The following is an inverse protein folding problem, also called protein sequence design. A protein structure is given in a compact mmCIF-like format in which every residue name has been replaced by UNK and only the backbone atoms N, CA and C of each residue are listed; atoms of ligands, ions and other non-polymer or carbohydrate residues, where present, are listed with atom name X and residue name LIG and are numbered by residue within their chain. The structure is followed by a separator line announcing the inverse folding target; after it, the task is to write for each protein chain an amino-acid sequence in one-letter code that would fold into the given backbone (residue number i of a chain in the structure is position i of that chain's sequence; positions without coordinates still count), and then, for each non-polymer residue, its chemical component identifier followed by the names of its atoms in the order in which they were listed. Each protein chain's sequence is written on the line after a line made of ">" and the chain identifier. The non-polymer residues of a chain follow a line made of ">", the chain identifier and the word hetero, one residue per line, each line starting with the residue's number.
data_IF_793882461944
#
_entry.id   IF_793882461944
#
_cell.length_a   1.000
_cell.length_b   1.000
_cell.length_c   1.000
_cell.angle_alpha   90.00
_cell.angle_beta   90.00
_cell.angle_gamma   90.00
#
_symmetry.space_group_name_H-M   'P 1'
#
loop_
_entity.id
_entity.type
_entity.pdbx_description
1 polymer ?
#
# COMPACT_ATOMS: atom_id res chain seq x y z
N UNK A 1 10.51 -11.30 -25.53
CA UNK A 1 9.56 -12.05 -24.03
C UNK A 1 8.16 -10.83 -24.21
N UNK A 2 7.23 -11.47 -24.51
CA UNK A 2 5.71 -10.47 -24.20
C UNK A 2 5.83 -9.60 -22.99
N UNK A 3 6.17 -8.57 -22.98
CA UNK A 3 6.22 -7.57 -21.36
C UNK A 3 5.12 -7.25 -21.20
N UNK A 4 4.15 -7.81 -20.66
CA UNK A 4 3.32 -7.23 -19.55
C UNK A 4 3.42 -5.99 -18.67
N UNK A 5 2.74 -5.15 -19.43
CA UNK A 5 2.65 -3.47 -18.70
C UNK A 5 2.31 -3.85 -17.40
N UNK A 6 3.33 -3.75 -16.39
CA UNK A 6 3.28 -3.38 -14.88
C UNK A 6 1.85 -2.76 -14.70
N UNK A 7 1.32 -2.97 -13.85
CA UNK A 7 0.04 -2.67 -12.97
C UNK A 7 -0.09 -2.63 -11.55
N UNK A 8 -0.73 -1.77 -10.48
CA UNK A 8 -1.03 -1.52 -9.30
C UNK A 8 -2.30 -2.12 -8.53
N UNK A 9 -2.09 -3.08 -8.08
CA UNK A 9 -3.64 -3.76 -7.23
C UNK A 9 -3.29 -3.23 -5.94
N UNK A 10 -4.61 -2.56 -5.64
CA UNK A 10 -4.92 -2.14 -4.01
C UNK A 10 -6.11 -3.20 -3.91
N UNK A 11 -5.39 -3.71 -2.67
CA UNK A 11 -6.01 -5.37 -2.60
C UNK A 11 -6.62 -5.27 -0.77
N UNK A 12 -7.89 -5.45 -0.64
CA UNK A 12 -8.82 -5.95 0.43
C UNK A 12 -9.08 -7.33 0.82
N UNK A 13 -9.02 -7.44 1.78
CA UNK A 13 -8.96 -8.85 2.10
C UNK A 13 -10.26 -9.62 2.37
N UNK A 14 -11.40 -9.00 2.18
CA UNK A 14 -12.56 -10.06 2.47
C UNK A 14 -12.72 -10.56 1.05
N UNK A 15 -13.21 -11.93 0.58
CA UNK A 15 -13.25 -12.60 -0.38
C UNK A 15 -12.24 -12.65 -1.31
N UNK A 16 -10.80 -12.13 -1.33
CA UNK A 16 -9.68 -11.76 -1.99
C UNK A 16 -9.38 -13.46 -2.14
N UNK A 17 -8.67 -13.86 -3.60
CA UNK A 17 -8.39 -14.58 -4.07
C UNK A 17 -6.70 -14.86 -4.10
N UNK A 18 -6.09 -15.58 -3.28
CA UNK A 18 -4.78 -15.25 -2.59
C UNK A 18 -3.73 -15.88 -3.54
N UNK A 19 -4.21 -17.15 -4.24
CA UNK A 19 -3.50 -17.39 -5.20
C UNK A 19 -3.50 -16.84 -6.37
N UNK A 20 -4.48 -15.67 -6.50
CA UNK A 20 -4.58 -14.70 -7.81
C UNK A 20 -3.27 -14.06 -7.21
N UNK A 21 -3.59 -13.08 -6.50
CA UNK A 21 -2.59 -12.43 -5.37
C UNK A 21 -1.20 -12.46 -6.00
N UNK A 22 -0.85 -13.83 -5.68
CA UNK A 22 0.50 -14.13 -5.72
C UNK A 22 0.70 -14.12 -7.51
N UNK A 23 -0.06 -15.34 -8.12
CA UNK A 23 0.19 -14.87 -9.64
C UNK A 23 0.81 -13.58 -10.06
N UNK A 24 -0.01 -12.78 -10.14
CA UNK A 24 -0.36 -10.86 -10.16
C UNK A 24 1.11 -10.81 -9.53
N UNK A 25 1.48 -10.30 -8.80
CA UNK A 25 2.68 -10.35 -7.84
C UNK A 25 4.28 -10.99 -8.84
N UNK A 26 3.92 -12.55 -9.03
CA UNK A 26 4.94 -13.12 -10.17
C UNK A 26 4.99 -12.45 -11.59
N UNK A 27 3.78 -11.91 -12.00
CA UNK A 27 3.46 -11.48 -13.51
C UNK A 27 4.00 -10.00 -12.68
N UNK A 28 5.10 -9.51 -11.98
CA UNK A 28 5.60 -8.37 -11.55
C UNK A 28 4.40 -7.09 -10.95
N UNK A 29 3.14 -7.28 -11.59
CA UNK A 29 2.14 -6.74 -10.55
C UNK A 29 2.42 -6.07 -9.07
N UNK A 30 2.32 -4.65 -8.89
CA UNK A 30 2.42 -4.13 -7.17
C UNK A 30 1.24 -4.46 -6.83
N UNK A 31 1.28 -5.34 -5.63
CA UNK A 31 0.50 -5.49 -4.91
C UNK A 31 0.42 -4.28 -3.46
N UNK A 32 -0.56 -4.00 -3.23
CA UNK A 32 -0.59 -2.55 -2.88
C UNK A 32 -2.13 -3.20 -1.54
N UNK A 33 -1.76 -2.02 0.03
CA UNK A 33 -2.66 -2.52 0.41
C UNK A 33 -3.95 -1.75 0.29
N UNK A 34 -5.14 -2.27 0.76
CA UNK A 34 -6.37 -1.58 0.95
C UNK A 34 -7.09 -1.89 1.71
N UNK A 35 -6.68 -2.04 3.13
CA UNK A 35 -7.38 -2.92 4.33
C UNK A 35 -7.91 -4.44 4.88
N UNK A 36 -8.23 -4.72 5.92
CA UNK A 36 -9.22 -5.45 6.03
C UNK A 36 -10.22 -5.85 5.58
N UNK A 37 -11.16 -5.13 6.68
CA UNK A 37 -12.20 -5.11 6.59
C UNK A 37 -13.27 -4.19 6.31
N UNK A 38 -12.81 -3.28 5.55
CA UNK A 38 -13.06 -1.99 4.30
C UNK A 38 -14.25 -1.35 5.49
N UNK A 39 -14.24 -1.20 6.62
CA UNK A 39 -15.31 -0.79 7.67
C UNK A 39 -16.27 0.06 7.19
N UNK A 40 -17.36 -0.09 7.41
CA UNK A 40 -18.55 1.17 7.26
C UNK A 40 -19.28 1.46 8.71
N UNK A 41 -19.42 2.72 8.63
CA UNK A 41 -19.29 3.75 7.63
C UNK A 41 -18.31 4.73 7.04
N UNK A 42 -18.30 4.52 6.16
CA UNK A 42 -16.59 5.58 5.43
C UNK A 42 -16.31 6.41 6.51
N UNK A 43 -16.62 7.57 7.10
CA UNK A 43 -16.53 8.23 8.14
C UNK A 43 -16.15 7.82 9.33
N UNK A 44 -15.55 6.41 9.45
CA UNK A 44 -14.57 5.70 10.29
C UNK A 44 -13.83 6.11 9.96
N UNK A 45 -12.76 5.72 9.03
CA UNK A 45 -11.73 5.49 8.66
C UNK A 45 -10.93 7.39 8.89
N UNK A 46 -11.83 8.83 8.78
CA UNK A 46 -11.70 9.70 9.51
C UNK A 46 -11.75 10.16 10.55
N UNK A 47 -11.57 8.97 11.57
CA UNK A 47 -12.01 9.42 12.91
C UNK A 47 -11.09 8.34 13.74
N UNK A 48 -10.52 6.80 13.53
CA UNK A 48 -9.70 5.60 13.65
C UNK A 48 -8.86 6.19 14.52
N UNK A 49 -8.69 5.10 15.57
CA UNK A 49 -7.51 5.83 16.32
C UNK A 49 -5.74 5.22 15.38
N UNK A 50 -4.91 4.95 15.94
CA UNK A 50 -3.71 4.57 15.69
C UNK A 50 -3.30 3.05 16.04
N UNK A 51 -4.33 2.14 16.93
CA UNK A 51 -4.64 1.23 17.06
C UNK A 51 -5.46 0.34 16.02
N UNK A 52 -6.64 1.17 15.72
CA UNK A 52 -7.26 0.79 14.45
C UNK A 52 -7.38 0.43 12.97
N UNK A 53 -5.98 1.70 12.88
CA UNK A 53 -5.66 1.46 11.43
C UNK A 53 -4.80 0.68 11.65
N UNK A 54 -3.75 0.38 12.61
CA UNK A 54 -2.54 -0.75 12.53
C UNK A 54 -2.97 -1.62 12.75
N UNK A 55 -4.24 -2.50 13.14
CA UNK A 55 -4.78 -3.52 12.76
C UNK A 55 -5.41 -3.81 11.28
N UNK A 56 -5.83 -2.55 10.82
CA UNK A 56 -6.36 -2.65 9.25
C UNK A 56 -5.14 -2.58 8.66
N UNK A 57 -4.57 -2.00 8.37
CA UNK A 57 -3.11 -1.45 7.32
C UNK A 57 -2.20 -2.83 7.78
N UNK A 58 -1.52 -2.73 9.09
CA UNK A 58 -0.62 -3.46 9.30
C UNK A 58 -0.73 -4.95 8.78
N UNK A 59 -2.18 -5.57 9.67
CA UNK A 59 -2.57 -6.57 9.26
C UNK A 59 -2.92 -7.12 8.31
N UNK A 60 -3.55 -6.28 6.95
CA UNK A 60 -3.39 -6.48 5.61
C UNK A 60 -2.07 -6.89 4.89
N UNK A 61 -1.52 -5.78 5.17
CA UNK A 61 -0.16 -5.98 5.10
C UNK A 61 0.79 -8.15 5.27
N UNK A 62 0.59 -8.37 6.75
CA UNK A 62 0.91 -9.20 7.26
C UNK A 62 -0.08 -10.54 6.56
N UNK A 63 -1.31 -10.24 6.46
CA UNK A 63 -2.10 -11.17 5.17
C UNK A 63 -1.60 -11.12 4.08
N UNK A 64 -1.39 -10.34 3.16
CA UNK A 64 -0.55 -10.33 1.85
C UNK A 64 0.35 -11.25 1.42
N UNK A 65 1.27 -10.77 2.84
CA UNK A 65 2.66 -11.78 2.87
C UNK A 65 2.66 -12.93 3.30
N UNK A 66 1.75 -13.78 4.53
CA UNK A 66 1.61 -14.85 5.26
C UNK A 66 0.43 -15.63 3.92
N UNK A 67 -0.93 -14.87 3.24
CA UNK A 67 -1.09 -16.36 2.54
C UNK A 67 -1.31 -15.97 0.96
N UNK A 68 -0.67 -14.78 0.87
CA UNK A 68 -0.34 -13.78 -0.75
C UNK A 68 0.97 -14.36 -1.54
N UNK A 69 1.68 -15.01 -0.52
CA UNK A 69 3.37 -14.48 -0.65
C UNK A 69 4.03 -13.76 -1.03
N UNK A 70 3.57 -12.39 -0.73
CA UNK A 70 3.84 -11.23 -1.19
C UNK A 70 5.21 -11.05 -0.58
N UNK A 71 6.42 -10.44 -0.95
CA UNK A 71 7.64 -10.22 -0.13
C UNK A 71 7.19 -9.13 0.88
N UNK A 72 7.31 -9.10 1.98
CA UNK A 72 6.83 -7.55 2.66
C UNK A 72 7.16 -6.84 2.69
N UNK A 73 8.69 -6.61 1.95
CA UNK A 73 9.62 -5.32 0.99
C UNK A 73 9.19 -4.44 0.54
N UNK A 74 7.97 -5.40 -0.80
CA UNK A 74 7.41 -5.13 -1.67
C UNK A 74 6.28 -4.61 -1.53
N UNK A 75 5.58 -5.21 -0.49
CA UNK A 75 3.99 -4.51 -0.06
C UNK A 75 3.93 -2.76 0.42
N UNK A 76 4.95 -1.80 -0.30
CA UNK A 76 4.94 -0.33 -0.45
C UNK A 76 4.00 0.27 -0.07
N UNK A 77 3.04 -0.08 -0.45
CA UNK A 77 2.05 0.97 -0.91
C UNK A 77 0.47 1.09 0.04
N UNK A 78 -0.48 2.01 0.35
CA UNK A 78 -2.04 1.95 0.77
C UNK A 78 -1.89 2.53 -0.26
N UNK A 79 -3.81 2.52 0.33
CA UNK A 79 -4.90 3.37 -0.36
C UNK A 79 -6.33 3.62 0.88
N UNK A 80 -6.36 4.49 1.55
CA UNK A 80 -7.80 4.23 2.25
C UNK A 80 -8.89 3.39 1.45
N UNK A 81 -9.48 2.73 2.30
CA UNK A 81 -11.01 2.33 1.87
C UNK A 81 -11.95 3.78 1.75
N UNK A 82 -12.96 4.08 0.41
CA UNK A 82 -13.65 4.77 0.28
C UNK A 82 -13.16 6.46 -0.12
N UNK A 83 -11.63 6.28 -0.43
CA UNK A 83 -10.78 7.61 -0.59
C UNK A 83 -11.09 8.57 0.85
N UNK A 84 -11.58 7.89 1.78
CA UNK A 84 -11.65 8.51 3.16
C UNK A 84 -10.14 8.67 3.88
N UNK A 85 -9.51 9.52 3.84
CA UNK A 85 -7.86 9.67 4.86
C UNK A 85 -8.55 9.89 6.35
N UNK A 86 -7.12 9.42 7.33
CA UNK A 86 -7.70 9.88 8.38
C UNK A 86 -6.28 10.59 8.90
N UNK A 87 -6.42 11.60 7.98
CA UNK A 87 -5.37 12.58 8.70
C UNK A 87 -4.09 12.78 9.05
N UNK A 88 -3.92 13.38 9.96
CA UNK A 88 -2.20 13.00 10.43
C UNK A 88 -2.38 11.67 11.51
N UNK A 89 -3.35 10.66 11.81
CA UNK A 89 -2.96 9.25 12.28
C UNK A 89 -2.60 8.72 11.12
N UNK A 90 -3.51 8.55 10.23
CA UNK A 90 -3.08 7.53 8.99
C UNK A 90 -1.76 7.71 8.92
N UNK A 91 -1.38 8.76 8.21
CA UNK A 91 -0.09 8.88 7.83
C UNK A 91 1.22 8.61 8.92
N UNK A 92 1.04 8.88 10.01
CA UNK A 92 1.70 8.34 11.38
C UNK A 92 1.70 6.68 11.26
N UNK A 93 0.60 6.12 11.30
CA UNK A 93 0.56 4.74 11.16
C UNK A 93 1.69 4.11 9.55
N UNK A 94 1.10 4.39 8.79
CA UNK A 94 1.76 4.54 7.59
C UNK A 94 3.10 4.45 7.96
N UNK A 95 3.69 5.67 7.95
CA UNK A 95 5.01 5.87 8.05
C UNK A 95 5.69 4.98 9.20
N UNK A 96 5.59 5.02 10.41
CA UNK A 96 5.79 4.12 11.50
C UNK A 96 5.89 2.81 11.21
N UNK A 97 4.74 2.21 10.59
CA UNK A 97 5.07 0.67 10.02
C UNK A 97 6.13 0.55 8.75
N UNK A 98 6.48 1.41 8.15
CA UNK A 98 7.23 1.53 6.61
C UNK A 98 6.75 1.21 5.84
N UNK A 99 5.17 1.99 5.62
CA UNK A 99 4.85 2.04 3.96
C UNK A 99 5.82 3.35 3.51
N UNK A 100 5.78 3.06 2.15
CA UNK A 100 6.32 3.94 1.02
C UNK A 100 5.45 4.96 0.39
N UNK A 101 4.08 4.81 0.42
CA UNK A 101 3.17 5.87 -0.22
C UNK A 101 2.03 5.93 -0.18
N UNK A 102 0.85 6.94 -0.38
CA UNK A 102 -0.82 6.82 0.32
C UNK A 102 -1.02 7.09 -1.01
N UNK A 103 -2.40 6.65 -1.28
CA UNK A 103 -3.17 6.99 -3.05
C UNK A 103 -4.59 7.30 -2.58
N UNK A 104 -5.20 8.13 -1.67
CA UNK A 104 -6.35 8.57 -1.21
C UNK A 104 -6.97 9.71 -0.84
N UNK A 105 -5.52 10.91 -1.47
CA UNK A 105 -5.87 12.37 -1.38
C UNK A 105 -6.15 12.98 -3.11
N UNK A 106 -7.36 13.03 -3.48
CA UNK A 106 -7.43 13.57 -4.95
C UNK A 106 -7.54 15.31 -4.93
N UNK A 107 -7.81 15.34 -5.88
CA UNK A 107 -7.46 16.89 -6.00
C UNK A 107 -8.69 17.31 -7.50
N UNK A 108 -9.75 18.33 -6.59
CA UNK A 108 -10.32 19.15 -7.65
C UNK A 108 -10.12 20.12 -8.06
N UNK A 109 -9.45 21.38 -7.33
CA UNK A 109 -8.53 22.45 -7.41
C UNK A 109 -7.72 22.33 -8.69
N UNK A 110 -6.89 21.50 -8.41
CA UNK A 110 -5.99 21.48 -9.19
C UNK A 110 -5.99 20.67 -10.59
N UNK A 111 -6.78 20.50 -11.24
CA UNK A 111 -6.87 19.51 -12.69
C UNK A 111 -5.93 20.30 -13.80
N UNK A 112 -5.60 21.31 -14.23
CA UNK A 112 -5.27 21.75 -14.92
C UNK A 112 -3.81 22.30 -15.35
N UNK A 113 -3.50 21.74 -13.69
CA UNK A 113 -2.02 22.27 -13.01
C UNK A 113 -1.70 20.81 -12.24
N UNK A 114 -1.58 19.70 -12.39
CA UNK A 114 -1.25 18.75 -11.45
C UNK A 114 -0.79 18.35 -10.80
N UNK A 115 -0.76 18.45 -9.54
CA UNK A 115 0.22 17.32 -8.75
C UNK A 115 0.99 16.46 -8.74
N UNK A 116 2.35 16.85 -9.23
CA UNK A 116 3.19 15.53 -8.97
C UNK A 116 3.18 14.95 -7.50
N UNK A 117 3.59 13.79 -7.53
CA UNK A 117 3.19 13.18 -5.93
C UNK A 117 4.88 13.61 -4.88
N UNK A 118 4.32 14.06 -3.86
CA UNK A 118 4.72 14.72 -2.79
C UNK A 118 4.87 13.90 -1.41
N UNK A 119 6.13 14.70 -0.48
CA UNK A 119 6.07 14.64 0.75
C UNK A 119 5.25 14.91 1.69
N UNK A 120 5.07 14.80 2.72
CA UNK A 120 4.31 15.18 3.92
C UNK A 120 5.19 15.72 4.85
N UNK A 121 6.86 15.80 4.43
CA UNK A 121 7.79 16.70 5.37
C UNK A 121 6.91 18.08 5.34
N UNK A 122 6.67 18.47 4.69
CA UNK A 122 5.86 19.86 4.42
C UNK A 122 4.63 19.92 4.86
N UNK A 123 4.05 21.05 4.83
CA UNK A 123 2.63 21.38 5.02
C UNK A 123 2.16 21.45 3.43
N UNK A 124 1.46 20.43 3.07
CA UNK A 124 0.80 20.38 1.34
C UNK A 124 0.21 21.42 1.28
N UNK A 125 0.38 21.78 0.00
CA UNK A 125 -0.82 22.74 -0.25
C UNK A 125 -2.11 22.41 -0.92
N UNK A 126 -2.07 20.99 -1.09
CA UNK A 126 -3.28 20.21 -1.79
C UNK A 126 -4.59 20.82 -1.63
N UNK A 127 -6.04 21.19 -2.29
CA UNK A 127 -6.75 20.97 -1.46
C UNK A 127 -7.30 19.65 -0.46
N UNK A 128 -8.48 19.53 0.46
CA UNK A 128 -8.57 18.69 1.29
C UNK A 128 -10.23 18.16 1.00
N UNK A 129 -10.65 17.55 0.08
CA UNK A 129 -11.53 16.98 -1.06
C UNK A 129 -12.67 16.40 0.09
N UNK A 130 -11.98 15.65 0.68
CA UNK A 130 -12.35 14.26 1.55
C UNK A 130 -11.65 14.62 3.05
N UNK A 131 -12.25 15.00 3.85
CA UNK A 131 -11.09 15.41 5.35
C UNK A 131 -11.57 14.55 6.45
N UNK A 132 -10.59 14.22 7.27
CA UNK A 132 -9.52 15.25 7.57
C UNK A 132 -8.15 14.49 6.97
N UNK A 133 -7.37 15.73 5.89
CA UNK A 133 -6.50 15.30 5.41
C UNK A 133 -5.05 15.70 6.38
N UNK A 134 -3.85 15.01 6.16
CA UNK A 134 -2.94 15.36 7.37
C UNK A 134 -2.33 17.21 7.29
N UNK A 135 -1.59 17.55 8.25
CA UNK A 135 -1.62 19.33 8.38
C UNK A 135 -0.10 19.34 8.39
N UNK A 136 0.47 18.26 8.64
CA UNK A 136 1.90 18.53 8.78
C UNK A 136 2.96 18.56 9.55
N UNK A 137 2.38 18.66 10.55
CA UNK A 137 2.85 19.11 12.36
C UNK A 137 3.97 17.85 13.13
N UNK A 138 4.98 17.41 12.28
CA UNK A 138 5.55 16.69 12.63
C UNK A 138 6.64 17.36 13.34
N UNK A 139 7.11 17.53 14.48
CA UNK A 139 7.66 18.45 15.22
C UNK A 139 9.08 18.67 15.04
N UNK A 140 9.89 17.33 14.36
CA UNK A 140 10.70 17.18 13.52
C UNK A 140 11.16 18.74 12.48
N UNK A 141 10.17 19.45 11.73
CA UNK A 141 10.52 20.59 11.34
C UNK A 141 11.31 21.85 11.39
N UNK A 142 10.78 21.96 13.20
CA UNK A 142 11.18 23.31 13.42
C UNK A 142 13.04 23.14 13.69
N UNK A 143 13.29 22.06 13.76
CA UNK A 143 14.83 21.75 13.61
C UNK A 143 15.99 21.68 12.39
N UNK A 144 15.23 21.25 11.71
CA UNK A 144 15.54 21.37 10.18
C UNK A 144 14.95 22.77 9.10
N UNK A 145 13.86 22.87 9.22
CA UNK A 145 13.81 24.42 8.69
C UNK A 145 14.37 25.69 9.36
N UNK A 146 15.41 25.73 10.24
CA UNK A 146 15.99 26.50 10.82
C UNK A 146 18.11 26.14 10.08
N UNK A 147 17.83 25.42 9.01
CA UNK A 147 19.33 25.27 8.49
C UNK A 147 19.44 25.51 6.95
N UNK A 148 20.15 26.30 6.80
CA UNK A 148 19.85 27.06 5.19
C UNK A 148 20.18 26.07 4.21
N UNK A 149 20.38 25.27 4.30
CA UNK A 149 21.04 24.23 3.30
C UNK A 149 20.59 22.67 3.07
N UNK A 150 19.32 22.98 3.27
CA UNK A 150 18.59 21.62 3.18
C UNK A 150 17.03 21.65 2.00
N UNK A 151 16.71 20.69 1.23
CA UNK A 151 15.88 20.60 0.15
C UNK A 151 15.39 19.22 -0.09
N UNK A 152 14.19 19.13 -0.64
CA UNK A 152 13.35 17.73 -0.67
C UNK A 152 12.41 17.33 -2.05
N UNK A 153 12.17 15.72 -1.48
CA UNK A 153 11.93 15.64 -3.41
C UNK A 153 11.24 13.58 -3.07
N UNK A 154 10.55 13.48 -4.08
CA UNK A 154 9.67 12.09 -4.18
C UNK A 154 9.11 11.51 -5.57
N UNK A 155 7.82 10.61 -5.95
CA UNK A 155 7.37 9.47 -5.39
C UNK A 155 7.45 8.04 -6.22
N UNK A 156 7.93 7.44 -5.19
CA UNK A 156 7.86 5.77 -5.33
C UNK A 156 9.20 5.53 -6.93
N UNK A 157 7.70 4.99 -7.93
CA UNK A 157 8.55 4.98 -9.36
C UNK A 157 8.48 6.22 -9.81
N UNK A 158 8.54 7.02 -9.14
CA UNK A 158 8.61 8.23 -9.95
C UNK A 158 9.53 9.02 -8.44
N UNK A 159 9.79 8.30 -8.09
CA UNK A 159 11.19 8.43 -6.62
C UNK A 159 11.93 8.28 -7.48
N UNK A 160 12.54 7.13 -8.21
CA UNK A 160 13.53 6.73 -8.65
C UNK A 160 14.08 7.52 -9.71
N UNK A 161 13.21 8.04 -10.77
CA UNK A 161 13.77 9.21 -12.07
C UNK A 161 13.59 10.85 -11.22
N UNK A 162 13.12 10.84 -10.27
CA UNK A 162 12.83 12.41 -9.61
C UNK A 162 14.50 12.40 -8.60
N UNK A 163 14.58 11.53 -8.02
CA UNK A 163 16.12 11.38 -7.26
C UNK A 163 17.19 11.21 -8.38
N UNK A 164 17.14 10.59 -9.91
CA UNK A 164 18.41 10.48 -10.31
C UNK A 164 17.70 10.56 -12.22
N UNK A 165 17.44 11.74 -12.54
CA UNK A 165 16.76 11.88 -13.65
C UNK A 165 17.63 11.64 -14.61
N UNK A 166 17.28 10.72 -15.80
CA UNK A 166 17.88 9.35 -16.64
C UNK A 166 17.34 10.05 -18.09
N UNK A 167 17.70 10.57 -18.75
CA UNK A 167 17.92 10.73 -20.71
C UNK A 167 16.52 9.52 -20.90
N UNK A 168 16.15 10.34 -21.49
CA UNK A 168 14.82 9.17 -22.52
C UNK A 168 15.90 7.67 -23.76
N UNK A 169 17.17 8.45 -23.71
CA UNK A 169 18.34 7.71 -24.21
C UNK A 169 19.06 6.78 -23.96
N UNK A 170 18.82 6.74 -22.15
CA UNK A 170 19.46 6.16 -21.26
C UNK A 170 18.32 5.22 -20.62
N UNK A 171 17.41 4.83 -20.69
CA UNK A 171 15.90 4.69 -19.95
C UNK A 171 16.15 3.39 -19.99
N UNK A 172 15.99 2.54 -21.33
CA UNK A 172 16.03 1.27 -21.37
C UNK A 172 17.24 0.59 -20.03
N UNK A 173 18.07 1.19 -20.07
CA UNK A 173 19.31 0.99 -18.76
C UNK A 173 19.24 1.19 -17.38
N UNK A 174 18.19 2.46 -17.06
CA UNK A 174 17.59 2.78 -16.18
C UNK A 174 17.56 1.36 -14.66
N UNK A 175 18.80 1.50 -13.79
CA UNK A 175 18.57 0.45 -12.74
C UNK A 175 17.32 -0.03 -11.88
N UNK A 176 17.02 1.49 -11.47
CA UNK A 176 15.60 0.80 -10.64
C UNK A 176 14.39 0.64 -11.05
N UNK A 177 14.31 0.33 -12.25
CA UNK A 177 13.32 0.01 -12.84
C UNK A 177 13.30 -1.65 -13.75
N UNK A 178 14.79 -1.95 -13.41
CA UNK A 178 15.44 -3.50 -13.67
C UNK A 178 15.12 -4.60 -12.58
N UNK A 179 14.52 -5.57 -13.29
CA UNK A 179 13.99 -6.86 -12.37
C UNK A 179 14.89 -7.50 -11.50
N UNK A 180 15.90 -6.74 -10.62
CA UNK A 180 17.22 -7.31 -10.04
C UNK A 180 17.04 -8.47 -9.58
N UNK A 181 15.58 -8.24 -8.23
CA UNK A 181 15.30 -9.34 -7.62
C UNK A 181 14.19 -10.31 -8.16
N UNK A 182 14.30 -11.95 -8.24
CA UNK A 182 13.25 -12.64 -8.78
C UNK A 182 11.97 -12.52 -7.45
N UNK A 183 10.73 -12.74 -7.82
CA UNK A 183 10.20 -12.71 -6.79
C UNK A 183 10.00 -14.17 -6.43
N UNK A 184 9.34 -14.68 -5.06
CA UNK A 184 9.49 -15.95 -4.66
C UNK A 184 8.09 -16.63 -5.66
N UNK A 185 8.88 -18.08 -5.41
CA UNK A 185 8.18 -18.80 -6.46
C UNK A 185 6.90 -18.64 -6.85
N UNK A 186 6.11 -18.90 -7.86
CA UNK A 186 4.89 -18.54 -8.48
C UNK A 186 4.03 -19.67 -7.39
N UNK A 187 2.92 -19.80 -6.86
CA UNK A 187 1.82 -21.00 -7.15
C UNK A 187 1.28 -21.52 -8.81
N UNK A 188 1.40 -22.90 -8.54
CA UNK A 188 0.95 -23.20 -9.59
C UNK A 188 -1.21 -23.27 -9.04
N UNK A 189 -1.98 -23.32 -9.93
CA UNK A 189 -3.09 -23.41 -10.59
C UNK A 189 -3.84 -24.61 -9.78
N UNK A 190 -2.63 -25.82 -9.10
CA UNK A 190 -2.77 -27.17 -8.72
C UNK A 190 -2.60 -27.36 -6.87
N UNK A 191 -1.72 -26.04 -6.66
CA UNK A 191 -1.42 -25.73 -5.67
C UNK A 191 -2.00 -24.78 -4.84
N UNK A 192 -3.44 -24.31 -5.46
CA UNK A 192 -4.30 -23.55 -4.47
C UNK A 192 -5.54 -24.27 -4.22
N UNK A 193 -5.19 -24.04 -2.57
CA UNK A 193 -6.44 -24.43 -2.08
C UNK A 193 -7.49 -23.59 -1.38
N UNK A 194 -8.65 -23.72 -1.02
CA UNK A 194 -9.92 -23.41 -0.76
C UNK A 194 -10.04 -23.90 0.56
N UNK A 195 -9.57 -22.95 1.34
CA UNK A 195 -10.08 -22.85 3.14
C UNK A 195 -11.33 -22.22 3.58
N UNK A 196 -12.14 -23.06 3.94
CA UNK A 196 -13.85 -23.06 3.88
C UNK A 196 -13.97 -22.70 5.49
N UNK A 197 -14.50 -21.45 5.71
CA UNK A 197 -15.15 -20.96 7.27
C UNK A 197 -16.62 -21.12 7.70
N UNK A 198 -17.20 -22.40 7.80
CA UNK A 198 -18.56 -22.09 7.47
C UNK A 198 -19.06 -20.94 8.45
N UNK A 199 -18.84 -21.12 9.84
CA UNK A 199 -19.19 -20.41 10.58
C UNK A 199 -19.17 -18.61 10.66
N UNK A 200 -18.04 -18.32 9.45
CA UNK A 200 -18.39 -17.06 8.95
C UNK A 200 -18.92 -16.73 7.62
N UNK A 201 -19.71 -17.63 7.05
CA UNK A 201 -20.09 -18.01 5.96
C UNK A 201 -18.84 -17.37 4.79
N UNK A 202 -17.70 -17.54 5.26
CA UNK A 202 -16.46 -17.15 4.20
C UNK A 202 -15.64 -17.95 3.70
N UNK A 203 -14.71 -17.91 2.80
CA UNK A 203 -13.46 -18.46 1.94
C UNK A 203 -12.66 -18.08 1.56
N UNK A 204 -11.30 -18.75 1.59
CA UNK A 204 -10.05 -17.86 1.10
C UNK A 204 -9.62 -19.19 0.41
N UNK A 205 -9.25 -18.89 -0.85
CA UNK A 205 -8.05 -19.18 -1.65
C UNK A 205 -6.96 -19.23 -1.07
N UNK A 206 -5.81 -19.91 -0.83
CA UNK A 206 -4.22 -19.48 -0.64
C UNK A 206 -3.53 -20.89 -1.22
N UNK A 207 -2.32 -20.52 -1.39
CA UNK A 207 -1.26 -21.69 -1.63
C UNK A 207 -0.34 -22.00 -0.66
N UNK A 208 -0.85 -21.63 0.75
CA UNK A 208 0.01 -21.75 2.16
C UNK A 208 0.06 -23.39 2.06
N UNK A 209 1.04 -24.05 3.04
CA UNK A 209 0.83 -25.15 3.02
C UNK A 209 -0.14 -25.57 4.10
N UNK A 210 -0.44 -25.16 4.58
CA UNK A 210 -1.86 -25.19 5.46
C UNK A 210 -2.89 -24.11 5.36
N UNK A 211 -4.42 -24.31 5.52
CA UNK A 211 -5.67 -23.45 5.54
C UNK A 211 -5.58 -22.97 7.42
N UNK A 212 -5.38 -21.88 7.95
CA UNK A 212 -5.45 -21.24 8.83
C UNK A 212 -6.45 -22.03 9.60
N UNK A 213 -6.90 -22.17 10.75
CA UNK A 213 -7.88 -22.59 11.46
C UNK A 213 -8.80 -21.49 11.95
N UNK A 214 -8.54 -20.37 11.53
CA UNK A 214 -9.66 -19.80 11.74
C UNK A 214 -9.52 -18.10 10.14
N UNK A 215 -10.82 -17.39 10.09
CA UNK A 215 -10.67 -16.66 8.92
C UNK A 215 -9.62 -15.88 9.38
N UNK A 216 -8.45 -15.13 8.57
CA UNK A 216 -8.14 -14.14 9.08
C UNK A 216 -8.82 -12.91 9.39
N UNK A 217 -8.87 -11.79 10.33
CA UNK A 217 -9.03 -10.57 10.41
C UNK A 217 -8.32 -9.81 10.88
N UNK A 218 -8.97 -8.15 11.44
CA UNK A 218 -8.58 -7.24 12.28
C UNK A 218 -8.11 -7.88 13.42
N UNK A 219 -7.21 -7.66 14.44
CA UNK A 219 -6.46 -8.57 15.39
C UNK A 219 -5.97 -10.17 15.10
N UNK A 220 -6.28 -10.54 14.32
CA UNK A 220 -5.82 -11.73 13.80
C UNK A 220 -5.47 -12.02 12.33
N UNK A 221 -4.70 -11.36 11.90
CA UNK A 221 -4.11 -11.37 10.39
C UNK A 221 -3.28 -12.81 9.96
N UNK A 222 -3.46 -13.37 11.10
CA UNK A 222 -2.61 -14.91 10.91
C UNK A 222 -3.52 -16.31 11.17
N UNK A 223 -4.64 -15.66 11.31
CA UNK A 223 -5.76 -16.90 11.62
C UNK A 223 -5.46 -18.09 12.86
N UNK A 224 -4.70 -18.01 13.20
CA UNK A 224 -4.51 -18.95 14.25
C UNK A 224 -5.15 -18.65 15.95
#
# INVERSE_FOLDING_TARGET
>A
MDATSPRRFFVSHEYSNYCDVQNLYHQRHEIADNSISRHLPASWWGNATEEELTEEMVGMREILRKWGNVATQDIKGYRAPYIQVGGNTEFKVLKDSGFLYESSMPTQRYLNDPFWPYTLEYRSTQDCEIGPCPTGTYSFLKKLASMDDVWVVTVSQAIEWIKSPTKLEDIEDFAPWKCDSPPPPGCSSADCKLCNYPAWSRVMSTCAPECPPHYPWVGNPDGN
#
